data_IF_164172072226
#
_entry.id   IF_164172072226
#
_cell.length_a   1.000
_cell.length_b   1.000
_cell.length_c   1.000
_cell.angle_alpha   90.00
_cell.angle_beta   90.00
_cell.angle_gamma   90.00
#
_symmetry.space_group_name_H-M   'P 1'
#
loop_
_entity.id
_entity.type
_entity.pdbx_description
1 polymer ?
#
# COMPACT_ATOMS: atom_id res chain seq x y z
N UNK A 1 16.71 -11.61 7.28
CA UNK A 1 16.37 -10.29 8.08
C UNK A 1 15.21 -9.85 7.78
N UNK A 2 14.58 -10.08 8.76
CA UNK A 2 12.84 -9.40 8.77
C UNK A 2 12.70 -7.89 7.96
N UNK A 3 11.41 -8.27 7.36
CA UNK A 3 11.38 -7.00 5.95
C UNK A 3 9.73 -6.90 6.89
N UNK A 4 9.38 -5.41 7.74
CA UNK A 4 7.78 -5.48 8.76
C UNK A 4 7.20 -5.26 6.81
N UNK A 5 5.99 -5.72 7.18
CA UNK A 5 4.92 -5.37 6.20
C UNK A 5 3.75 -5.19 6.87
N UNK A 6 3.21 -3.88 6.63
CA UNK A 6 1.56 -3.68 6.98
C UNK A 6 0.47 -3.74 6.06
N UNK A 7 -0.29 -4.67 6.70
CA UNK A 7 -1.63 -5.12 6.04
C UNK A 7 -2.58 -4.51 5.98
N UNK A 8 -3.68 -3.84 5.56
CA UNK A 8 -4.93 -3.56 6.00
C UNK A 8 -6.29 -4.27 4.60
N UNK A 9 -7.35 -4.34 5.19
CA UNK A 9 -8.44 -5.06 4.27
C UNK A 9 -9.42 -4.13 4.79
N UNK A 10 -9.57 -3.30 3.36
CA UNK A 10 -10.57 -2.79 3.02
C UNK A 10 -11.59 -3.22 2.20
N UNK A 11 -13.51 -3.45 2.35
CA UNK A 11 -14.20 -3.56 1.32
C UNK A 11 -14.38 -2.11 0.39
N UNK A 12 -15.31 -2.61 -0.48
CA UNK A 12 -16.14 -1.86 -1.40
C UNK A 12 -15.07 -1.72 -2.54
N UNK A 13 -14.78 -0.69 -3.86
CA UNK A 13 -14.61 -0.74 -4.72
C UNK A 13 -12.81 -0.04 -5.24
N UNK A 14 -12.21 -0.83 -5.57
CA UNK A 14 -10.61 -0.54 -6.20
C UNK A 14 -10.67 1.25 -5.90
N UNK A 15 -11.18 2.05 -6.65
CA UNK A 15 -11.08 3.82 -6.80
C UNK A 15 -11.45 4.09 -5.68
N UNK A 16 -12.51 3.80 -4.56
CA UNK A 16 -12.55 3.95 -3.31
C UNK A 16 -11.83 4.10 -2.17
N UNK A 17 -10.96 2.65 -2.13
CA UNK A 17 -9.76 2.05 -1.86
C UNK A 17 -8.72 2.57 -1.83
N UNK A 18 -8.14 2.63 -3.20
CA UNK A 18 -6.96 3.90 -3.67
C UNK A 18 -7.16 5.12 -2.87
N UNK A 19 -7.90 5.81 -3.24
CA UNK A 19 -8.33 7.52 -2.90
C UNK A 19 -8.59 6.98 -1.13
N UNK A 20 -8.74 5.96 -0.52
CA UNK A 20 -8.67 6.14 1.05
C UNK A 20 -6.67 6.12 1.23
N UNK A 21 -6.61 5.42 0.67
CA UNK A 21 -4.80 4.91 1.27
C UNK A 21 -4.49 6.52 0.76
N UNK A 22 -4.60 6.94 -0.68
CA UNK A 22 -4.14 8.22 -0.89
C UNK A 22 -4.24 9.41 0.52
N UNK A 23 -5.12 9.55 0.71
CA UNK A 23 -6.14 10.21 1.82
C UNK A 23 -5.03 10.11 3.21
N UNK A 24 -4.63 8.45 3.60
CA UNK A 24 -4.29 8.52 4.67
C UNK A 24 -2.63 8.50 4.60
N UNK A 25 -2.39 8.45 3.91
CA UNK A 25 -0.71 8.71 3.40
C UNK A 25 0.19 10.13 2.96
N UNK A 26 -0.96 11.04 2.57
CA UNK A 26 -0.64 12.41 2.25
C UNK A 26 -0.31 13.80 2.99
N UNK A 27 -1.01 13.42 4.39
CA UNK A 27 -0.45 13.96 5.71
C UNK A 27 0.76 13.36 5.95
N UNK A 28 1.41 12.35 5.88
CA UNK A 28 2.66 11.91 6.57
C UNK A 28 3.61 12.56 5.04
N UNK A 29 3.58 13.00 4.09
CA UNK A 29 4.50 13.43 3.19
C UNK A 29 4.21 12.74 2.26
N UNK A 30 3.61 11.57 2.11
CA UNK A 30 3.25 10.33 0.81
C UNK A 30 2.69 10.72 -0.12
N UNK A 31 3.29 10.96 -1.32
CA UNK A 31 2.46 11.02 -3.10
C UNK A 31 2.56 10.39 -3.85
N UNK A 32 1.09 9.78 -4.27
CA UNK A 32 1.13 8.84 -5.65
C UNK A 32 2.06 9.29 -6.76
N UNK A 33 1.91 10.67 -7.56
CA UNK A 33 3.01 10.69 -8.41
C UNK A 33 4.12 11.37 -7.48
N UNK A 34 5.33 10.93 -8.54
CA UNK A 34 6.81 11.28 -7.93
C UNK A 34 6.60 13.04 -8.18
N UNK A 35 7.27 13.95 -7.12
CA UNK A 35 6.84 14.75 -7.05
C UNK A 35 8.11 15.81 -7.62
N UNK A 36 9.39 15.14 -7.98
CA UNK A 36 10.05 15.55 -9.64
C UNK A 36 9.98 15.27 -10.84
N UNK A 37 9.14 14.02 -11.24
CA UNK A 37 8.88 13.71 -12.19
C UNK A 37 7.61 13.73 -12.53
N UNK A 38 6.31 14.23 -11.70
CA UNK A 38 5.18 13.85 -11.87
C UNK A 38 4.37 12.88 -11.99
N UNK A 39 5.36 11.30 -12.58
CA UNK A 39 5.15 10.41 -12.71
C UNK A 39 4.36 9.85 -11.82
N UNK A 40 3.56 8.85 -11.82
CA UNK A 40 2.87 7.60 -11.20
C UNK A 40 3.14 6.36 -11.66
N UNK A 41 4.24 5.54 -10.77
CA UNK A 41 4.99 4.15 -11.27
C UNK A 41 4.10 2.77 -10.33
N UNK A 42 4.70 2.33 -11.04
CA UNK A 42 4.14 0.61 -10.31
C UNK A 42 5.70 -0.33 -10.94
N UNK A 43 5.69 -1.43 -10.23
CA UNK A 43 6.62 -2.57 -11.44
C UNK A 43 5.66 -3.65 -11.53
N UNK A 44 6.31 -3.92 -12.84
CA UNK A 44 5.42 -4.94 -13.92
C UNK A 44 6.04 -6.36 -13.04
N UNK A 45 5.77 -7.51 -13.75
CA UNK A 45 5.72 -8.76 -12.78
C UNK A 45 7.28 -9.07 -13.21
N UNK A 46 8.00 -8.58 -14.52
CA UNK A 46 9.31 -9.07 -14.58
C UNK A 46 10.37 -7.85 -14.00
N UNK A 47 9.92 -7.11 -13.16
CA UNK A 47 10.65 -6.17 -12.58
C UNK A 47 10.75 -4.78 -12.98
N UNK A 48 10.21 -4.38 -13.88
CA UNK A 48 10.67 -2.97 -14.34
C UNK A 48 9.45 -2.37 -13.88
N UNK A 49 9.95 -0.67 -13.89
CA UNK A 49 9.51 0.15 -13.37
C UNK A 49 8.94 0.72 -14.55
N UNK A 50 6.98 0.89 -14.34
CA UNK A 50 6.80 1.47 -15.59
C UNK A 50 5.58 2.46 -14.97
N UNK A 51 5.08 3.60 -15.88
CA UNK A 51 4.35 4.23 -15.66
C UNK A 51 3.19 4.64 -16.38
N UNK A 52 2.02 5.14 -15.52
CA UNK A 52 0.88 5.08 -15.93
C UNK A 52 0.10 6.17 -15.51
N UNK A 53 -0.84 6.79 -15.98
CA UNK A 53 -1.25 7.96 -15.73
C UNK A 53 -2.52 7.60 -14.81
N UNK A 54 -2.84 8.31 -14.11
CA UNK A 54 -3.96 8.53 -12.85
C UNK A 54 -5.27 7.66 -13.60
N UNK A 55 -5.85 8.42 -14.67
CA UNK A 55 -6.83 8.03 -15.50
C UNK A 55 -6.98 6.65 -16.01
N UNK A 56 -6.21 5.86 -16.03
CA UNK A 56 -5.72 4.04 -16.57
C UNK A 56 -5.34 3.41 -15.21
N UNK A 57 -5.14 4.00 -14.08
CA UNK A 57 -5.01 3.04 -13.04
C UNK A 57 -6.09 1.90 -12.98
N UNK A 58 -7.51 2.54 -13.01
CA UNK A 58 -8.42 1.25 -12.52
C UNK A 58 -8.38 0.21 -13.55
N UNK A 59 -8.17 0.67 -14.59
CA UNK A 59 -8.51 -0.24 -16.32
C UNK A 59 -7.14 -1.04 -16.33
N UNK A 60 -6.01 -0.56 -15.64
CA UNK A 60 -4.70 -1.30 -15.44
C UNK A 60 -5.12 -2.46 -14.52
N UNK A 61 -5.33 -1.92 -13.19
CA UNK A 61 -5.91 -3.06 -11.86
C UNK A 61 -6.80 -4.39 -12.20
N UNK A 62 -7.91 -4.04 -13.10
CA UNK A 62 -8.79 -4.86 -13.34
C UNK A 62 -8.02 -5.82 -14.62
N UNK A 63 -7.14 -5.09 -15.25
CA UNK A 63 -6.77 -6.19 -16.51
C UNK A 63 -5.74 -7.02 -15.93
N UNK A 64 -5.36 -6.74 -14.88
CA UNK A 64 -4.49 -7.52 -14.18
C UNK A 64 -2.79 -7.25 -14.46
N UNK A 65 -2.75 -5.92 -14.43
CA UNK A 65 -1.09 -5.49 -15.12
C UNK A 65 -1.09 -4.43 -13.76
N UNK A 66 -1.36 -4.44 -13.23
CA UNK A 66 -1.00 -3.11 -12.29
C UNK A 66 -1.32 -4.28 -11.02
N UNK A 67 -0.85 -4.10 -10.09
CA UNK A 67 -0.66 -5.29 -8.85
C UNK A 67 0.41 -4.19 -7.39
N UNK A 68 0.70 -3.11 -8.17
CA UNK A 68 1.25 -2.31 -6.55
C UNK A 68 1.61 -1.06 -7.27
N UNK A 69 2.06 -0.32 -6.23
CA UNK A 69 1.93 1.10 -6.86
C UNK A 69 3.05 1.96 -6.14
N UNK A 70 4.43 2.72 -6.73
CA UNK A 70 5.08 3.62 -5.76
C UNK A 70 4.42 5.06 -5.17
N UNK A 71 4.29 4.92 -3.54
CA UNK A 71 4.01 6.21 -3.02
C UNK A 71 5.41 7.18 -2.64
N UNK A 72 5.73 8.43 -3.23
CA UNK A 72 6.82 8.92 -2.65
C UNK A 72 7.27 9.90 -1.65
N UNK A 73 7.78 10.01 -1.22
CA UNK A 73 8.25 11.15 -0.12
C UNK A 73 9.19 11.72 -0.27
N UNK A 74 10.30 11.50 -1.52
CA UNK A 74 10.91 12.20 -2.31
C UNK A 74 10.79 11.77 -3.69
N UNK A 75 12.14 12.77 -4.77
CA UNK A 75 12.05 12.01 -5.99
C UNK A 75 12.48 10.79 -5.97
N UNK A 76 13.60 10.16 -5.04
CA UNK A 76 13.69 9.22 -5.13
C UNK A 76 13.76 8.28 -3.82
N UNK A 77 13.21 8.43 -2.80
CA UNK A 77 12.85 8.14 -1.79
C UNK A 77 11.04 7.19 -1.64
N UNK A 78 10.46 6.10 -1.95
CA UNK A 78 9.36 5.72 -2.29
C UNK A 78 8.85 4.58 -1.18
N UNK A 79 7.66 4.49 -1.16
CA UNK A 79 6.88 2.91 -0.07
C UNK A 79 6.34 2.72 -0.88
N UNK A 80 6.82 1.30 -1.16
CA UNK A 80 6.03 0.57 -1.76
C UNK A 80 4.57 -0.24 -1.08
N UNK A 81 3.25 -0.32 -2.52
CA UNK A 81 2.36 -0.65 -1.68
C UNK A 81 1.70 -1.62 -2.71
N UNK A 82 1.38 -2.88 -2.59
CA UNK A 82 0.86 -3.56 -3.33
C UNK A 82 -0.65 -4.14 -2.93
N UNK A 83 -1.55 -4.71 -4.20
CA UNK A 83 -2.70 -4.88 -3.30
C UNK A 83 -2.95 -6.44 -3.68
N UNK A 84 -4.24 -7.07 -3.30
CA UNK A 84 -4.84 -8.50 -3.65
C UNK A 84 -6.27 -8.55 -3.46
N UNK A 85 -6.75 -8.70 -4.59
CA UNK A 85 -8.59 -8.57 -4.69
C UNK A 85 -8.65 -10.23 -3.44
N UNK A 86 -9.01 -10.02 -2.91
CA UNK A 86 -10.04 -10.97 -2.06
C UNK A 86 -11.16 -11.21 -2.22
N UNK A 87 -12.27 -12.32 -1.17
CA UNK A 87 -13.70 -12.35 -1.46
C UNK A 87 -14.21 -11.70 -0.87
N UNK A 88 -13.72 -11.02 0.35
CA UNK A 88 -14.03 -9.92 1.39
C UNK A 88 -13.72 -8.26 1.03
N UNK A 89 -12.50 -8.09 -0.42
CA UNK A 89 -12.78 -6.71 -0.88
C UNK A 89 -10.78 -6.78 -0.91
N UNK A 90 -9.94 -5.83 -0.44
CA UNK A 90 -9.08 -5.35 -1.50
C UNK A 90 -7.83 -5.34 0.30
N UNK A 91 -6.69 -6.37 0.05
CA UNK A 91 -5.65 -6.08 0.81
C UNK A 91 -4.39 -5.39 0.61
N UNK A 92 -4.20 -4.13 1.11
CA UNK A 92 -3.47 -3.33 0.50
C UNK A 92 -2.22 -3.82 1.86
N UNK A 93 -0.82 -3.89 1.13
CA UNK A 93 0.32 -3.88 2.05
C UNK A 93 0.97 -2.69 1.57
N UNK A 94 1.61 -2.89 2.72
CA UNK A 94 2.45 -1.22 2.83
C UNK A 94 4.23 -1.83 3.32
N UNK A 95 5.11 -2.18 2.52
CA UNK A 95 6.29 -2.51 2.82
C UNK A 95 7.48 -1.66 3.18
N UNK A 96 7.75 -1.63 4.63
CA UNK A 96 8.31 -0.97 5.15
C UNK A 96 10.22 -0.83 4.76
N UNK A 97 10.38 -2.10 4.33
CA UNK A 97 11.72 -1.98 3.78
C UNK A 97 12.51 -1.11 3.24
N UNK A 98 13.66 -0.13 3.60
CA UNK A 98 14.42 0.49 3.44
C UNK A 98 13.39 2.40 3.61
N UNK A 99 12.31 2.25 4.33
CA UNK A 99 11.35 3.38 5.09
C UNK A 99 12.25 3.48 6.48
N UNK A 100 12.47 5.15 6.64
CA UNK A 100 12.90 5.11 8.21
C UNK A 100 12.13 5.13 9.03
N UNK A 101 12.78 4.47 10.34
CA UNK A 101 12.25 4.17 11.85
C UNK A 101 10.83 4.89 11.64
N UNK A 102 11.27 6.62 11.29
CA UNK A 102 10.10 7.82 11.99
C UNK A 102 8.67 7.50 11.25
N UNK A 103 9.28 7.37 9.82
CA UNK A 103 7.94 7.32 8.65
C UNK A 103 7.19 5.57 9.12
N UNK A 104 8.01 4.26 9.63
CA UNK A 104 7.30 2.94 9.57
C UNK A 104 6.58 3.60 11.10
N UNK A 105 6.90 4.51 12.04
CA UNK A 105 6.17 4.76 13.22
C UNK A 105 4.89 5.09 12.78
N UNK A 106 4.82 6.17 11.86
CA UNK A 106 3.77 7.23 11.78
C UNK A 106 2.23 6.45 10.67
N UNK A 107 3.33 5.33 9.80
CA UNK A 107 2.67 5.00 9.13
C UNK A 107 1.85 3.53 9.97
N UNK A 108 2.29 3.13 11.04
CA UNK A 108 1.62 2.28 12.08
C UNK A 108 0.58 2.82 12.49
N UNK A 109 0.58 3.99 13.09
CA UNK A 109 0.02 4.90 14.08
C UNK A 109 -1.00 5.08 13.03
N UNK A 110 -1.24 5.69 11.69
CA UNK A 110 -2.24 6.28 10.96
C UNK A 110 -2.87 4.99 10.39
N UNK A 111 -2.31 3.77 10.20
CA UNK A 111 -3.33 2.60 9.60
C UNK A 111 -4.25 2.41 10.93
N UNK A 112 -3.75 2.42 12.32
CA UNK A 112 -3.86 1.52 13.29
C UNK A 112 -5.48 2.41 13.84
N UNK A 113 -5.12 3.69 13.97
CA UNK A 113 -6.06 4.28 14.13
C UNK A 113 -7.28 4.51 13.08
N UNK A 114 -6.97 4.50 11.55
CA UNK A 114 -8.11 4.17 10.99
C UNK A 114 -8.83 3.07 10.81
N UNK A 115 -8.01 1.60 11.19
CA UNK A 115 -8.89 0.31 11.46
C UNK A 115 -9.63 0.76 12.86
N UNK A 116 -9.41 1.32 13.91
CA UNK A 116 -9.76 1.10 15.00
C UNK A 116 -10.78 2.24 15.05
N UNK A 117 -10.52 3.60 14.73
CA UNK A 117 -11.85 3.71 14.25
C UNK A 117 -12.90 4.14 13.44
N UNK A 118 -12.60 4.06 12.17
CA UNK A 118 -13.29 4.39 11.11
C UNK A 118 -13.27 2.67 10.52
N UNK A 119 -12.90 1.56 10.59
CA UNK A 119 -12.93 0.78 9.75
C UNK A 119 -13.40 -0.60 10.67
N UNK A 120 -13.25 -0.60 11.60
CA UNK A 120 -13.56 -1.60 12.39
C UNK A 120 -15.11 -1.18 12.90
N UNK A 121 -15.79 -0.10 12.96
CA UNK A 121 -17.16 -0.08 12.95
C UNK A 121 -17.96 -0.57 12.05
N UNK A 122 -17.39 -0.72 10.59
CA UNK A 122 -17.98 -1.87 9.98
C UNK A 122 -17.30 -3.11 9.51
N UNK A 123 -16.72 -3.33 9.79
CA UNK A 123 -16.01 -4.80 9.95
C UNK A 123 -16.00 -5.78 11.18
N UNK A 124 -16.76 -5.64 11.69
CA UNK A 124 -16.74 -6.45 12.94
C UNK A 124 -15.94 -7.70 13.48
N UNK A 125 -15.60 -8.72 12.47
CA UNK A 125 -15.82 -10.04 12.79
C UNK A 125 -14.49 -10.43 12.22
N UNK A 126 -13.70 -9.38 11.56
CA UNK A 126 -12.98 -9.95 10.22
C UNK A 126 -11.29 -9.18 10.91
N UNK A 127 -10.55 -9.75 10.65
CA UNK A 127 -9.33 -9.05 10.97
C UNK A 127 -9.11 -8.10 9.49
N UNK A 128 -8.81 -6.33 9.73
CA UNK A 128 -8.98 -5.87 9.15
C UNK A 128 -7.34 -4.96 8.82
N UNK A 129 -6.23 -5.25 9.80
CA UNK A 129 -4.97 -4.72 10.07
C UNK A 129 -4.33 -5.96 10.73
N UNK A 130 -2.67 -5.88 10.36
CA UNK A 130 -1.86 -6.88 10.74
C UNK A 130 -0.71 -6.20 10.41
N UNK A 131 0.38 -7.01 11.39
CA UNK A 131 1.60 -6.48 10.98
C UNK A 131 2.29 -7.87 10.81
N UNK A 132 3.26 -7.84 9.63
CA UNK A 132 3.69 -9.44 9.24
C UNK A 132 5.26 -9.02 9.06
N UNK A 133 6.46 -9.97 9.27
CA UNK A 133 7.23 -9.72 8.94
C UNK A 133 7.95 -10.87 8.21
N UNK A 134 8.42 -10.28 6.68
CA UNK A 134 9.08 -11.61 5.63
C UNK A 134 10.22 -11.96 6.23
N UNK A 135 10.82 -13.18 6.63
CA UNK A 135 11.82 -13.51 7.93
C UNK A 135 12.30 -14.83 6.45
N UNK A 136 12.76 -14.99 5.32
CA UNK A 136 12.78 -15.83 4.55
C UNK A 136 13.80 -16.85 5.33
N UNK A 137 14.56 -16.74 6.79
CA UNK A 137 15.31 -17.43 6.76
C UNK A 137 14.11 -18.64 7.99
N UNK A 138 13.33 -18.32 8.55
CA UNK A 138 12.36 -19.12 9.22
C UNK A 138 11.80 -20.15 8.08
N UNK A 139 11.06 -19.61 6.91
CA UNK A 139 10.04 -20.25 5.86
C UNK A 139 10.78 -21.31 5.17
N UNK A 140 12.86 -21.37 5.50
CA UNK A 140 13.31 -22.44 5.02
C UNK A 140 13.29 -23.92 5.95
N UNK A 141 13.26 -23.79 7.04
CA UNK A 141 13.33 -24.42 8.16
C UNK A 141 12.38 -25.90 8.31
#
# INVERSE_FOLDING_TARGET
MAKPILTILLKGTFPENLRFVENLLQPLGLLLANPDSGLITHWSDDGRQVAVSRAAIVDEVFAGVMKNVQFWETGCEDLFVSWLDVSSGWEFSFHLNGVTPTLKIALATVLSNAVLIDLQQHYRDESVFRIDFDEPSLSRI
#
